data_IF_648233449592
#
_entry.id   IF_648233449592
#
_cell.length_a   1.000
_cell.length_b   1.000
_cell.length_c   1.000
_cell.angle_alpha   90.00
_cell.angle_beta   90.00
_cell.angle_gamma   90.00
#
_symmetry.space_group_name_H-M   'P 1'
#
loop_
_entity.id
_entity.type
_entity.pdbx_description
1 polymer ?
#
# COMPACT_ATOMS: atom_id res chain seq x y z
N UNK A 1 -11.76 -17.14 -2.91
CA UNK A 1 -10.79 -17.65 -2.70
C UNK A 1 -9.67 -18.22 -4.24
N UNK A 2 -10.29 -18.89 -4.48
CA UNK A 2 -9.60 -19.39 -6.12
C UNK A 2 -9.05 -18.14 -6.81
N UNK A 3 -10.37 -17.23 -7.48
CA UNK A 3 -10.46 -16.01 -8.19
C UNK A 3 -9.48 -15.24 -7.82
N UNK A 4 -9.28 -15.03 -6.75
CA UNK A 4 -8.55 -13.62 -5.90
C UNK A 4 -7.44 -14.04 -5.78
N UNK A 5 -7.10 -15.55 -5.52
CA UNK A 5 -5.31 -16.13 -6.19
C UNK A 5 -5.03 -15.64 -6.98
N UNK A 6 -5.99 -15.97 -8.22
CA UNK A 6 -5.53 -16.20 -9.33
C UNK A 6 -5.32 -14.73 -9.98
N UNK A 7 -6.20 -13.99 -9.83
CA UNK A 7 -5.99 -12.30 -9.85
C UNK A 7 -4.98 -11.47 -9.17
N UNK A 8 -4.59 -11.75 -8.01
CA UNK A 8 -3.29 -11.25 -7.47
C UNK A 8 -2.02 -12.00 -8.25
N UNK A 9 -2.02 -13.04 -8.19
CA UNK A 9 -0.73 -14.01 -9.25
C UNK A 9 -0.68 -12.89 -10.56
N UNK A 10 -1.74 -12.97 -11.15
CA UNK A 10 -1.74 -12.50 -12.64
C UNK A 10 -1.53 -10.74 -12.34
N UNK A 11 -1.86 -9.91 -11.34
CA UNK A 11 -1.49 -8.53 -11.12
C UNK A 11 0.36 -8.62 -11.09
N UNK A 12 1.03 -9.63 -10.35
CA UNK A 12 2.35 -9.60 -9.86
C UNK A 12 3.18 -10.46 -10.93
N UNK A 13 2.22 -10.67 -11.77
CA UNK A 13 3.25 -11.50 -13.00
C UNK A 13 4.12 -12.98 -12.63
N UNK A 14 3.25 -12.95 -11.29
CA UNK A 14 3.91 -14.77 -10.63
C UNK A 14 3.39 -15.81 -11.43
N UNK A 15 2.96 -15.51 -12.71
CA UNK A 15 2.45 -17.09 -13.35
C UNK A 15 1.22 -17.17 -12.56
N UNK A 16 0.67 -17.92 -13.74
CA UNK A 16 -0.86 -18.79 -12.84
C UNK A 16 -0.82 -20.14 -12.15
N UNK A 17 -1.43 -20.21 -11.47
CA UNK A 17 -0.96 -21.08 -10.01
C UNK A 17 -1.88 -22.28 -10.26
N UNK A 18 -1.25 -23.15 -10.32
CA UNK A 18 -2.14 -24.70 -10.59
C UNK A 18 -2.65 -24.99 -9.55
N UNK A 19 -4.54 -25.08 -10.67
CA UNK A 19 -5.58 -25.06 -10.00
C UNK A 19 -6.31 -26.57 -10.30
N UNK A 20 -6.14 -27.28 -9.52
CA UNK A 20 -7.44 -28.64 -9.26
C UNK A 20 -8.85 -27.98 -9.88
N UNK A 21 -9.61 -28.89 -10.58
CA UNK A 21 -10.80 -28.94 -11.52
C UNK A 21 -11.73 -28.07 -10.62
N UNK A 22 -12.08 -27.97 -10.14
CA UNK A 22 -13.20 -27.49 -8.67
C UNK A 22 -12.86 -25.47 -8.79
N UNK A 23 -11.69 -25.58 -8.53
CA UNK A 23 -11.11 -23.55 -8.06
C UNK A 23 -10.97 -23.16 -9.73
N UNK A 24 -10.32 -24.14 -10.59
CA UNK A 24 -10.23 -23.57 -12.33
C UNK A 24 -11.38 -23.26 -12.78
N UNK A 25 -12.86 -24.30 -12.36
CA UNK A 25 -13.83 -23.91 -12.97
C UNK A 25 -14.60 -22.73 -12.39
N UNK A 26 -14.16 -21.91 -11.47
CA UNK A 26 -14.38 -20.90 -9.98
C UNK A 26 -14.08 -20.21 -10.95
N UNK A 27 -12.72 -19.78 -11.23
CA UNK A 27 -11.65 -19.14 -11.73
C UNK A 27 -12.43 -18.72 -13.44
N UNK A 28 -12.68 -19.51 -14.30
CA UNK A 28 -13.15 -19.80 -15.27
C UNK A 28 -14.62 -18.98 -15.23
N UNK A 29 -15.32 -19.11 -14.53
CA UNK A 29 -16.60 -18.56 -14.30
C UNK A 29 -16.60 -16.74 -13.63
N UNK A 30 -15.49 -16.66 -12.92
CA UNK A 30 -14.81 -15.45 -12.89
C UNK A 30 -14.21 -14.66 -13.73
N UNK A 31 -13.84 -14.63 -14.65
CA UNK A 31 -13.17 -14.45 -15.90
C UNK A 31 -14.26 -14.00 -17.23
N UNK A 32 -15.36 -14.99 -17.22
CA UNK A 32 -16.12 -15.04 -18.15
C UNK A 32 -17.29 -13.64 -17.05
N UNK A 33 -17.47 -13.75 -16.25
CA UNK A 33 -18.24 -12.36 -15.30
C UNK A 33 -17.40 -11.06 -15.56
N UNK A 34 -16.10 -10.89 -15.31
CA UNK A 34 -15.34 -9.55 -15.31
C UNK A 34 -14.46 -9.49 -16.37
N UNK A 35 -14.97 -8.53 -16.80
CA UNK A 35 -14.18 -8.09 -18.23
C UNK A 35 -12.52 -7.68 -17.92
N UNK A 36 -11.98 -7.99 -18.95
CA UNK A 36 -10.55 -8.19 -18.80
C UNK A 36 -10.27 -6.90 -18.55
N UNK A 37 -9.49 -6.35 -17.85
CA UNK A 37 -9.17 -4.56 -17.84
C UNK A 37 -8.19 -4.35 -18.82
N UNK A 38 -8.51 -3.21 -19.77
CA UNK A 38 -7.12 -2.84 -20.61
C UNK A 38 -6.43 -2.46 -19.97
N UNK A 39 -4.87 -2.98 -20.77
CA UNK A 39 -3.45 -2.19 -20.22
C UNK A 39 -3.69 -0.85 -19.48
N UNK A 40 -4.24 0.09 -19.98
CA UNK A 40 -4.28 1.25 -19.40
C UNK A 40 -5.33 1.61 -18.46
N UNK A 41 -6.27 0.74 -17.77
CA UNK A 41 -6.78 0.62 -16.82
C UNK A 41 -5.83 0.00 -15.66
N UNK A 42 -5.30 -1.09 -16.13
CA UNK A 42 -4.38 -1.96 -15.47
C UNK A 42 -3.34 -1.12 -14.42
N UNK A 43 -2.83 -0.38 -15.40
CA UNK A 43 -1.50 0.42 -14.72
C UNK A 43 -1.68 2.09 -15.06
N UNK A 44 -0.90 3.15 -13.94
CA UNK A 44 -1.02 4.22 -14.55
C UNK A 44 -0.39 4.49 -15.66
N UNK A 45 -1.00 5.21 -16.27
CA UNK A 45 -0.13 6.08 -17.31
C UNK A 45 1.06 6.73 -16.90
N UNK A 46 2.30 6.40 -18.24
CA UNK A 46 3.57 7.29 -17.21
C UNK A 46 3.24 8.70 -16.54
N UNK A 47 2.19 9.63 -17.07
CA UNK A 47 2.76 11.00 -16.86
C UNK A 47 1.82 11.18 -15.39
N UNK A 48 1.20 9.61 -14.91
CA UNK A 48 0.28 9.49 -13.60
C UNK A 48 1.92 8.51 -12.88
N UNK A 49 2.13 8.28 -12.66
CA UNK A 49 3.80 7.71 -12.12
C UNK A 49 4.37 8.94 -11.12
N UNK A 50 4.71 9.85 -12.29
CA UNK A 50 5.05 11.04 -11.62
C UNK A 50 4.51 11.69 -10.35
N UNK A 51 3.41 12.11 -10.76
CA UNK A 51 2.29 12.39 -10.02
C UNK A 51 2.07 11.40 -8.48
N UNK A 52 1.99 10.09 -8.52
CA UNK A 52 2.02 9.11 -7.78
C UNK A 52 2.91 9.32 -6.59
N UNK A 53 3.90 9.14 -7.11
CA UNK A 53 5.45 9.14 -6.43
C UNK A 53 5.45 10.69 -5.50
N UNK A 54 5.21 11.65 -6.49
CA UNK A 54 5.08 12.97 -5.57
C UNK A 54 4.07 13.02 -4.10
N UNK A 55 2.69 12.73 -4.54
CA UNK A 55 2.30 12.12 -3.38
C UNK A 55 2.67 10.99 -2.46
N UNK A 56 2.85 10.40 -2.64
CA UNK A 56 3.77 9.49 -2.15
C UNK A 56 4.70 9.66 -0.77
N UNK A 57 5.73 11.00 -1.32
CA UNK A 57 6.74 11.68 -0.87
C UNK A 57 6.36 12.80 -0.17
N UNK A 58 4.86 13.16 -0.13
CA UNK A 58 4.36 14.18 0.17
C UNK A 58 4.11 13.50 1.82
N UNK A 59 2.93 12.25 1.32
CA UNK A 59 2.56 11.54 2.47
C UNK A 59 3.45 11.36 4.07
N UNK A 60 5.03 10.85 3.02
CA UNK A 60 5.73 10.43 4.02
C UNK A 60 6.29 11.54 4.65
N UNK A 61 6.70 12.50 4.05
CA UNK A 61 7.34 13.82 5.21
C UNK A 61 6.17 13.71 6.21
N UNK A 62 5.36 14.31 5.84
CA UNK A 62 3.75 14.49 6.56
C UNK A 62 3.77 13.62 7.72
N UNK A 63 4.09 12.14 7.35
CA UNK A 63 4.35 11.10 8.30
C UNK A 63 5.00 11.19 9.35
N UNK A 64 6.77 11.44 8.88
CA UNK A 64 8.05 11.65 9.45
C UNK A 64 7.48 12.76 10.22
N UNK A 65 7.04 13.71 10.03
CA UNK A 65 7.07 15.34 10.66
C UNK A 65 6.01 14.99 11.98
N UNK A 66 4.96 14.12 11.61
CA UNK A 66 3.63 13.91 13.10
C UNK A 66 4.68 12.87 13.83
N UNK A 67 5.02 12.07 13.78
CA UNK A 67 6.00 10.81 14.39
C UNK A 67 6.56 11.60 15.55
N UNK A 68 7.77 12.42 14.83
CA UNK A 68 8.50 13.15 15.21
C UNK A 68 7.98 14.39 16.29
N UNK A 69 7.05 14.77 16.20
CA UNK A 69 6.04 16.01 16.89
C UNK A 69 5.43 15.02 18.04
N UNK A 70 4.82 13.77 17.95
CA UNK A 70 4.55 13.29 19.11
C UNK A 70 5.32 12.67 19.79
N UNK A 71 6.96 11.94 19.67
CA UNK A 71 8.18 11.70 20.21
C UNK A 71 8.46 13.30 21.27
N UNK A 72 8.37 14.48 20.43
CA UNK A 72 9.16 15.03 21.48
C UNK A 72 8.18 15.90 21.99
N UNK A 73 6.63 16.11 22.09
CA UNK A 73 6.04 16.36 22.77
C UNK A 73 6.06 15.47 24.10
N UNK A 74 6.12 14.15 23.82
CA UNK A 74 6.35 13.18 24.73
C UNK A 74 7.92 12.88 25.50
N UNK A 75 8.71 13.50 24.58
CA UNK A 75 10.00 13.67 25.80
C UNK A 75 9.74 15.09 26.80
N UNK A 76 9.40 16.10 25.92
CA UNK A 76 8.84 17.19 27.45
C UNK A 76 7.93 16.98 28.25
N UNK A 77 6.93 16.05 27.86
CA UNK A 77 6.11 15.71 28.78
C UNK A 77 6.67 14.80 30.14
N UNK A 78 7.80 14.00 29.93
CA UNK A 78 8.82 13.48 31.30
C UNK A 78 10.21 13.71 31.12
N UNK A 79 10.63 15.29 30.73
CA UNK A 79 11.89 16.27 31.12
C UNK A 79 11.07 17.04 31.90
N UNK A 80 10.75 17.76 32.53
CA UNK A 80 10.63 18.79 32.87
C UNK A 80 11.96 19.26 33.40
N UNK A 81 11.67 21.05 32.68
CA UNK A 81 13.44 21.70 33.26
C UNK A 81 13.74 21.54 34.70
N UNK A 82 15.01 20.57 35.16
CA UNK A 82 15.15 20.51 36.02
C UNK A 82 15.17 22.19 36.28
N UNK A 83 14.70 22.60 37.83
CA UNK A 83 14.95 24.05 38.48
C UNK A 83 16.34 23.96 39.00
N UNK A 84 17.14 24.55 38.08
CA UNK A 84 18.64 24.86 38.86
C UNK A 84 18.22 25.08 40.25
N UNK A 85 18.46 25.19 41.05
CA UNK A 85 18.60 25.29 42.50
C UNK A 85 20.30 25.10 43.16
N UNK A 86 21.18 25.98 42.43
CA UNK A 86 22.14 26.54 42.67
C UNK A 86 22.58 27.22 43.91
N UNK A 87 22.96 27.14 44.72
CA UNK A 87 23.10 27.84 46.00
C UNK A 87 24.67 27.59 46.47
#
# INVERSE_FOLDING_TARGET
>A
MAATLYEQRYRMDWGIPNFSPPPMAAVQDYRAQVPTPSYYQQYPQQTDLTGHFQRQTMRLLEHQNHLQDIWSQDYQAHHPPQQDDSD
#
